data_IF_783283613175
#
_entry.id   IF_783283613175
#
_cell.length_a   1.000
_cell.length_b   1.000
_cell.length_c   1.000
_cell.angle_alpha   90.00
_cell.angle_beta   90.00
_cell.angle_gamma   90.00
#
_symmetry.space_group_name_H-M   'P 1'
#
loop_
_entity.id
_entity.type
_entity.pdbx_description
1 polymer ?
#
# COMPACT_ATOMS: atom_id res chain seq x y z
N UNK A 1 1.19 2.31 3.98
CA UNK A 1 0.54 2.71 2.85
C UNK A 1 1.45 4.29 2.51
N UNK A 2 1.68 4.91 1.08
CA UNK A 2 2.10 5.64 0.86
C UNK A 2 1.11 6.07 0.08
N UNK A 3 0.70 5.58 -1.37
CA UNK A 3 -0.30 6.04 -2.27
C UNK A 3 -1.46 6.41 -2.01
N UNK A 4 -2.28 7.41 -1.85
CA UNK A 4 -3.51 8.06 -1.70
C UNK A 4 -4.97 7.14 -2.34
N UNK A 5 -4.24 6.28 -3.63
CA UNK A 5 -5.44 5.39 -4.17
C UNK A 5 -5.35 4.25 -3.37
N UNK A 6 -4.29 3.60 -2.94
CA UNK A 6 -4.36 2.18 -1.78
C UNK A 6 -5.38 3.18 -0.34
N UNK A 7 -4.74 4.25 0.04
CA UNK A 7 -5.52 4.21 1.20
C UNK A 7 -7.21 4.41 0.91
N UNK A 8 -7.45 5.27 -0.19
CA UNK A 8 -8.78 5.39 -0.35
C UNK A 8 -9.85 3.54 -0.64
N UNK A 9 -9.16 2.77 -1.09
CA UNK A 9 -9.25 1.30 -1.54
C UNK A 9 -9.50 0.89 -0.28
N UNK A 10 -8.74 1.08 0.37
CA UNK A 10 -8.21 -0.09 1.78
C UNK A 10 -9.46 0.63 2.77
N UNK A 11 -9.89 1.50 3.01
CA UNK A 11 -10.54 2.44 3.97
C UNK A 11 -11.97 1.98 3.62
N UNK A 12 -12.08 2.03 2.42
CA UNK A 12 -13.54 1.77 1.79
C UNK A 12 -13.81 0.41 1.57
N UNK A 13 -12.44 -1.07 1.58
CA UNK A 13 -12.92 -1.93 1.63
C UNK A 13 -12.73 -2.60 2.87
N UNK A 14 -11.76 -1.80 3.80
CA UNK A 14 -12.27 -2.13 5.42
C UNK A 14 -13.44 -1.58 5.97
N UNK A 15 -14.26 -0.65 5.70
CA UNK A 15 -15.64 -0.45 5.91
C UNK A 15 -17.20 -1.58 5.49
N UNK A 16 -16.73 -1.74 4.07
CA UNK A 16 -17.56 -2.66 3.33
C UNK A 16 -17.39 -4.09 4.51
N UNK A 17 -16.36 -5.03 4.90
CA UNK A 17 -15.70 -5.82 5.37
C UNK A 17 -16.54 -5.83 6.66
N UNK A 18 -16.75 -4.75 7.14
CA UNK A 18 -16.60 -4.94 9.25
C UNK A 18 -16.15 -6.07 9.74
N UNK A 19 -16.68 -6.91 10.21
CA UNK A 19 -16.43 -7.76 11.02
C UNK A 19 -15.82 -9.03 10.33
N UNK A 20 -15.94 -9.38 8.86
CA UNK A 20 -15.76 -10.16 8.15
C UNK A 20 -14.21 -10.58 7.54
N UNK A 21 -13.37 -11.42 7.62
CA UNK A 21 -12.11 -11.58 7.07
C UNK A 21 -11.85 -10.88 5.35
N UNK A 22 -13.16 -10.62 4.66
CA UNK A 22 -13.54 -10.65 3.62
C UNK A 22 -14.58 -10.04 2.99
N UNK A 23 -15.10 -9.08 2.31
CA UNK A 23 -16.50 -8.65 2.07
C UNK A 23 -16.75 -9.38 0.69
N UNK A 24 -18.03 -9.85 0.11
CA UNK A 24 -18.48 -10.53 -0.66
C UNK A 24 -17.98 -9.43 -1.72
N UNK A 25 -18.37 -9.99 -3.31
CA UNK A 25 -18.14 -9.64 -4.62
C UNK A 25 -19.46 -8.75 -4.75
N UNK A 26 -20.62 -9.14 -3.67
CA UNK A 26 -21.80 -8.54 -4.01
C UNK A 26 -21.78 -7.02 -3.38
N UNK A 27 -21.23 -6.88 -2.34
CA UNK A 27 -20.94 -5.97 -1.77
C UNK A 27 -20.04 -4.78 -2.53
N UNK A 28 -19.06 -5.03 -3.19
CA UNK A 28 -18.41 -3.84 -3.76
C UNK A 28 -19.60 -2.51 -4.90
N UNK A 29 -19.32 -1.35 -4.41
CA UNK A 29 -19.80 -0.87 -5.14
C UNK A 29 -18.85 0.23 -6.28
N UNK A 30 -18.67 0.02 -7.59
CA UNK A 30 -17.72 0.65 -8.43
C UNK A 30 -18.42 2.20 -8.19
N UNK A 31 -19.16 2.73 -7.66
CA UNK A 31 -19.48 4.23 -7.82
C UNK A 31 -19.08 4.89 -6.70
N UNK A 32 -18.59 4.04 -5.14
CA UNK A 32 -17.81 4.42 -3.78
C UNK A 32 -16.53 4.82 -4.58
N UNK A 33 -15.57 3.93 -5.19
CA UNK A 33 -14.36 4.20 -5.45
C UNK A 33 -14.29 4.83 -6.68
N UNK A 34 -14.53 5.73 -7.32
CA UNK A 34 -14.78 6.14 -8.63
C UNK A 34 -13.85 7.24 -9.01
N UNK A 35 -12.87 7.97 -7.87
CA UNK A 35 -11.48 8.23 -7.92
C UNK A 35 -10.66 7.41 -8.17
N UNK A 36 -10.76 6.49 -7.94
CA UNK A 36 -9.37 4.82 -7.79
C UNK A 36 -10.01 4.14 -8.81
N UNK A 37 -10.95 4.09 -9.98
CA UNK A 37 -10.97 3.26 -10.24
C UNK A 37 -10.08 2.88 -11.85
N UNK A 38 -9.37 4.40 -11.74
CA UNK A 38 -8.59 4.22 -13.29
C UNK A 38 -7.25 3.29 -12.63
N UNK A 39 -7.28 3.28 -11.99
CA UNK A 39 -5.70 2.68 -11.01
C UNK A 39 -5.80 1.06 -10.14
N UNK A 40 -7.23 0.75 -10.27
CA UNK A 40 -7.88 -0.30 -9.52
C UNK A 40 -8.17 -1.53 -10.14
N UNK A 41 -7.69 -2.62 -10.38
CA UNK A 41 -7.91 -4.18 -10.84
C UNK A 41 -8.44 -5.23 -10.07
N UNK A 42 -9.09 -6.30 -10.91
CA UNK A 42 -9.91 -7.40 -10.45
C UNK A 42 -8.78 -8.47 -10.60
N UNK A 43 -8.34 -9.09 -9.91
CA UNK A 43 -7.42 -10.68 -10.28
C UNK A 43 -8.23 -11.76 -9.93
N UNK A 44 -8.33 -12.57 -10.52
CA UNK A 44 -8.91 -14.24 -10.49
C UNK A 44 -7.63 -15.02 -10.80
N UNK A 45 -8.03 -15.69 -9.76
CA UNK A 45 -7.42 -17.73 -9.33
C UNK A 45 -8.04 -18.06 -10.36
N UNK A 46 -7.03 -18.34 -11.57
CA UNK A 46 -7.27 -19.72 -12.56
C UNK A 46 -7.06 -21.04 -11.86
N UNK A 47 -7.00 -21.86 -12.88
CA UNK A 47 -6.43 -22.98 -12.71
C UNK A 47 -5.00 -22.91 -12.94
N UNK A 48 -4.27 -23.40 -11.75
CA UNK A 48 -2.68 -23.75 -11.64
C UNK A 48 -1.94 -22.92 -11.26
N UNK A 49 -2.82 -21.92 -10.10
CA UNK A 49 -1.99 -20.74 -9.51
C UNK A 49 -1.73 -19.15 -10.24
N UNK A 50 -2.53 -19.44 -11.56
CA UNK A 50 -2.21 -18.08 -12.32
C UNK A 50 -3.22 -17.16 -11.66
N UNK A 51 -3.10 -16.19 -11.89
CA UNK A 51 -3.70 -14.79 -11.31
C UNK A 51 -4.09 -13.94 -12.16
N UNK A 52 -5.03 -14.15 -13.33
CA UNK A 52 -5.67 -13.31 -14.51
C UNK A 52 -6.50 -11.99 -13.84
N UNK A 53 -5.81 -10.88 -14.91
CA UNK A 53 -6.43 -9.83 -14.91
C UNK A 53 -7.58 -9.93 -15.23
N UNK A 54 -9.24 -9.80 -14.06
CA UNK A 54 -10.01 -9.83 -15.03
C UNK A 54 -11.03 -8.71 -15.72
N UNK A 55 -10.21 -7.54 -15.07
CA UNK A 55 -10.89 -5.65 -15.09
C UNK A 55 -9.47 -5.37 -14.41
N UNK A 56 -9.09 -4.34 -15.56
CA UNK A 56 -7.68 -3.14 -14.99
C UNK A 56 -8.36 -1.49 -15.46
N UNK A 57 -7.98 -1.00 -14.54
CA UNK A 57 -8.58 0.25 -15.28
C UNK A 57 -7.78 1.06 -16.19
N UNK A 58 -7.96 2.12 -16.79
CA UNK A 58 -7.10 3.13 -17.91
C UNK A 58 -5.73 3.42 -17.35
N UNK A 59 -5.86 3.69 -16.59
CA UNK A 59 -4.18 4.43 -15.64
C UNK A 59 -3.38 3.27 -15.43
N UNK A 60 -3.90 2.16 -15.03
CA UNK A 60 -3.01 0.62 -15.29
C UNK A 60 -2.39 0.45 -16.23
N UNK A 61 -3.37 0.36 -17.16
CA UNK A 61 -3.22 -0.12 -18.14
C UNK A 61 -2.07 1.08 -19.27
N UNK A 62 -2.12 2.17 -18.67
CA UNK A 62 -1.40 3.32 -19.43
C UNK A 62 0.45 2.89 -18.86
N UNK A 63 0.54 2.33 -17.67
CA UNK A 63 1.69 2.00 -17.07
C UNK A 63 2.66 1.06 -17.79
N UNK A 64 1.62 0.36 -18.48
CA UNK A 64 1.69 -1.41 -19.29
C UNK A 64 2.19 -1.17 -21.07
N UNK A 65 1.69 0.01 -21.66
CA UNK A 65 1.03 0.91 -22.53
C UNK A 65 0.32 -0.31 -23.52
N UNK A 66 -0.68 -1.28 -22.23
CA UNK A 66 -1.93 -2.18 -23.11
C UNK A 66 -2.83 -2.58 -22.35
N UNK A 67 -3.62 -3.21 -22.92
CA UNK A 67 -4.70 -4.03 -22.35
C UNK A 67 -4.40 -4.92 -21.44
N UNK A 68 -4.45 -4.96 -20.10
CA UNK A 68 -4.37 -6.61 -19.30
C UNK A 68 -4.99 -7.17 -19.31
N UNK A 69 -6.31 -6.84 -19.19
CA UNK A 69 -7.43 -8.34 -19.03
C UNK A 69 -7.08 -9.54 -19.92
N UNK A 70 -7.06 -10.78 -18.99
CA UNK A 70 -6.68 -12.46 -19.23
C UNK A 70 -5.06 -12.29 -19.16
N UNK A 71 -4.42 -11.43 -19.12
CA UNK A 71 -2.81 -11.10 -18.50
C UNK A 71 -2.94 -11.96 -16.98
N UNK A 72 -1.62 -12.61 -17.25
CA UNK A 72 -1.20 -12.86 -15.76
C UNK A 72 -0.46 -12.09 -14.99
N UNK A 73 -0.75 -11.37 -13.74
CA UNK A 73 -0.21 -10.85 -12.55
C UNK A 73 1.41 -11.04 -12.48
N UNK A 74 1.72 -11.71 -12.71
CA UNK A 74 3.46 -12.73 -12.22
C UNK A 74 4.34 -12.23 -13.82
N UNK A 75 3.84 -11.62 -14.96
CA UNK A 75 4.19 -11.34 -15.92
C UNK A 75 5.44 -9.93 -15.46
N UNK A 76 6.86 -9.87 -16.10
CA UNK A 76 7.79 -8.96 -15.75
C UNK A 76 8.08 -8.48 -13.96
N UNK A 77 7.38 -9.35 -12.88
CA UNK A 77 8.59 -10.16 -11.82
C UNK A 77 9.56 -10.89 -12.32
N UNK A 78 10.92 -10.84 -11.28
CA UNK A 78 12.12 -11.58 -11.96
C UNK A 78 11.10 -12.97 -10.84
N UNK A 79 12.54 -13.87 -11.25
CA UNK A 79 12.36 -15.52 -10.16
C UNK A 79 12.33 -15.66 -9.22
N UNK A 80 13.11 -15.00 -8.32
CA UNK A 80 12.58 -14.79 -6.92
C UNK A 80 11.65 -14.02 -5.94
N UNK A 81 11.43 -12.94 -6.87
CA UNK A 81 10.54 -12.23 -6.48
C UNK A 81 8.78 -12.57 -7.18
N UNK A 82 8.74 -13.47 -8.62
CA UNK A 82 7.57 -14.31 -8.44
C UNK A 82 7.42 -15.43 -7.56
N UNK A 83 8.26 -15.70 -6.96
CA UNK A 83 8.22 -16.75 -5.83
C UNK A 83 6.89 -16.24 -4.81
N UNK A 84 7.77 -15.32 -4.30
CA UNK A 84 7.18 -14.58 -2.85
C UNK A 84 6.05 -13.87 -3.62
N UNK A 85 5.72 -13.39 -4.61
CA UNK A 85 4.54 -12.57 -4.84
C UNK A 85 3.50 -13.64 -5.42
N UNK A 86 3.87 -15.28 -5.32
CA UNK A 86 3.05 -16.09 -5.38
C UNK A 86 2.48 -17.02 -4.25
N UNK A 87 3.45 -16.50 -3.51
CA UNK A 87 3.13 -17.42 -2.15
C UNK A 87 2.24 -16.12 -1.14
N UNK A 88 2.51 -15.11 -1.40
CA UNK A 88 1.59 -13.68 -1.13
C UNK A 88 0.15 -13.94 -1.23
N UNK A 89 -0.12 -14.08 -2.65
CA UNK A 89 -1.70 -14.01 -3.37
C UNK A 89 -1.92 -15.80 -3.09
N UNK A 90 -1.12 -16.56 -2.55
CA UNK A 90 -2.16 -17.73 -2.03
C UNK A 90 -2.50 -17.19 -0.52
N UNK A 91 -1.34 -16.58 0.43
CA UNK A 91 -2.16 -15.96 1.97
C UNK A 91 -3.28 -15.32 1.47
N UNK A 92 -3.33 -14.63 0.83
CA UNK A 92 -4.48 -13.54 0.51
C UNK A 92 -6.12 -14.42 0.40
N UNK A 93 -5.51 -15.25 -0.67
CA UNK A 93 -6.78 -16.30 -1.43
C UNK A 93 -7.03 -17.14 -0.05
N UNK A 94 -6.41 -17.79 0.56
CA UNK A 94 -6.79 -18.96 1.33
C UNK A 94 -6.65 -18.61 2.51
N UNK A 95 -6.42 -17.26 3.64
CA UNK A 95 -6.34 -16.87 4.80
C UNK A 95 -6.72 -15.77 4.76
N UNK A 96 -7.34 -14.96 3.61
CA UNK A 96 -7.82 -13.17 4.03
C UNK A 96 -7.52 -12.06 4.31
N UNK A 97 -5.69 -12.45 4.00
CA UNK A 97 -5.37 -11.35 4.20
C UNK A 97 -4.82 -10.39 3.30
N UNK A 98 -4.97 -9.13 3.84
CA UNK A 98 -4.59 -8.20 2.39
C UNK A 98 -2.69 -8.03 2.24
N UNK A 99 -2.36 -7.04 1.50
CA UNK A 99 -0.81 -6.80 1.46
C UNK A 99 -0.84 -5.61 0.45
N UNK A 100 0.35 -5.33 0.71
CA UNK A 100 0.71 -3.78 0.00
C UNK A 100 2.34 -4.03 -0.03
N UNK A 101 2.67 -4.24 -1.35
CA UNK A 101 4.04 -4.69 -2.32
C UNK A 101 4.00 -2.76 -2.66
N UNK A 102 5.80 -2.34 -2.15
CA UNK A 102 6.40 -1.03 -2.89
C UNK A 102 7.39 -1.72 -3.99
N UNK A 103 7.22 -1.67 -5.45
CA UNK A 103 8.33 -1.91 -6.23
C UNK A 103 8.78 -1.10 -7.11
N UNK A 104 9.79 -1.33 -7.77
CA UNK A 104 10.48 -0.89 -8.88
C UNK A 104 10.03 -0.98 -10.00
N UNK A 105 9.49 -0.78 -10.80
CA UNK A 105 9.04 -0.84 -12.03
C UNK A 105 10.28 -0.45 -13.19
N UNK A 106 10.45 -0.96 -14.36
CA UNK A 106 11.04 -0.76 -15.34
C UNK A 106 11.34 -1.06 -16.44
N UNK A 107 11.53 0.16 -17.85
CA UNK A 107 11.32 -0.02 -19.19
C UNK A 107 12.59 -0.70 -19.93
N UNK A 108 12.48 -1.22 -21.08
CA UNK A 108 13.59 -1.24 -21.81
C UNK A 108 14.20 -0.51 -22.29
N UNK A 109 13.81 1.24 -21.71
CA UNK A 109 14.90 1.92 -22.40
C UNK A 109 15.10 2.62 -21.04
N UNK A 110 15.85 1.89 -19.73
CA UNK A 110 16.65 2.39 -18.65
C UNK A 110 15.88 3.42 -17.78
N UNK A 111 14.24 3.71 -18.12
CA UNK A 111 13.68 4.44 -17.37
C UNK A 111 12.82 3.56 -16.23
N UNK A 112 12.59 4.03 -14.87
CA UNK A 112 12.13 3.51 -13.70
C UNK A 112 11.35 4.36 -13.00
N UNK A 113 10.39 3.56 -12.59
CA UNK A 113 9.19 4.36 -11.00
C UNK A 113 8.89 3.33 -10.27
N UNK A 114 8.98 4.17 -9.43
CA UNK A 114 8.59 3.21 -7.87
C UNK A 114 7.03 3.19 -8.17
N UNK A 115 6.36 2.42 -7.61
CA UNK A 115 4.66 1.48 -7.87
C UNK A 115 4.45 1.46 -6.63
N UNK A 116 3.29 1.02 -6.06
CA UNK A 116 2.96 0.57 -4.86
C UNK A 116 1.77 0.03 -5.34
N UNK A 117 1.44 -1.35 -4.90
CA UNK A 117 0.06 -2.07 -5.23
C UNK A 117 -0.04 -2.58 -3.94
N UNK A 118 -1.54 -2.24 -3.75
CA UNK A 118 -2.70 -3.06 -2.42
C UNK A 118 -3.41 -4.00 -3.15
N UNK A 119 -2.95 -5.09 -2.61
CA UNK A 119 -3.91 -6.34 -2.63
C UNK A 119 -5.45 -7.27 -1.66
N UNK A 120 -6.39 -7.32 -1.95
CA UNK A 120 -7.36 -7.30 -1.14
C UNK A 120 -8.04 -8.52 -1.31
N UNK A 121 -8.35 -9.42 -0.60
CA UNK A 121 -9.08 -10.54 -1.06
C UNK A 121 -10.82 -9.87 -0.79
N UNK A 122 -11.74 -10.84 -1.99
CA UNK A 122 -12.83 -11.10 -2.35
C UNK A 122 -13.70 -12.28 -2.18
N UNK A 123 -14.81 -12.51 -1.30
CA UNK A 123 -15.44 -13.46 -1.81
C UNK A 123 -16.48 -13.46 -2.33
N UNK A 124 -16.45 -14.72 -3.46
CA UNK A 124 -17.27 -15.32 -4.52
C UNK A 124 -17.98 -16.10 -4.10
N UNK A 125 -19.78 -16.29 -3.98
CA UNK A 125 -20.01 -17.49 -3.04
C UNK A 125 -20.16 -18.74 -4.26
N UNK A 126 -20.17 -19.93 -4.12
CA UNK A 126 -20.52 -20.96 -4.95
C UNK A 126 -19.37 -21.95 -5.03
N UNK A 127 -18.08 -21.19 -5.89
CA UNK A 127 -17.12 -21.76 -6.04
C UNK A 127 -15.81 -22.09 -4.94
N UNK A 128 -15.50 -21.62 -4.10
CA UNK A 128 -14.44 -20.79 -3.44
C UNK A 128 -13.53 -20.44 -4.28
N UNK A 129 -13.90 -19.58 -5.40
CA UNK A 129 -12.94 -18.57 -6.13
C UNK A 129 -12.96 -17.71 -5.22
N UNK A 130 -11.62 -17.21 -4.77
CA UNK A 130 -11.23 -16.05 -3.99
C UNK A 130 -10.65 -14.92 -5.25
N UNK A 131 -11.03 -14.25 -5.13
CA UNK A 131 -11.23 -12.64 -6.00
C UNK A 131 -9.93 -11.61 -5.17
N UNK A 132 -9.09 -11.02 -6.05
CA UNK A 132 -8.20 -10.12 -5.10
C UNK A 132 -8.60 -9.10 -5.85
N UNK A 133 -9.34 -7.70 -5.25
CA UNK A 133 -9.36 -6.40 -5.38
C UNK A 133 -7.91 -6.01 -5.29
N UNK A 134 -7.66 -4.95 -6.22
CA UNK A 134 -5.66 -4.16 -6.33
C UNK A 134 -6.13 -2.91 -6.62
N UNK A 135 -5.71 -2.01 -6.18
CA UNK A 135 -5.03 -0.44 -6.91
C UNK A 135 -3.48 -0.80 -6.96
N UNK A 136 -2.93 -0.40 -7.69
CA UNK A 136 -1.71 -0.03 -8.74
C UNK A 136 -1.54 1.24 -9.16
N UNK A 137 -0.59 2.18 -8.39
CA UNK A 137 -0.34 3.37 -8.74
C UNK A 137 1.24 3.56 -8.67
N UNK A 138 1.74 4.65 -9.78
CA UNK A 138 3.29 5.01 -9.50
C UNK A 138 2.96 6.03 -8.38
N UNK A 139 4.48 5.83 -7.06
CA UNK A 139 4.31 7.17 -6.37
C UNK A 139 4.35 8.60 -6.79
N UNK A 140 4.97 8.49 -7.84
CA UNK A 140 5.60 9.69 -8.78
C UNK A 140 5.07 9.88 -10.01
N UNK A 141 4.22 10.26 -10.90
CA UNK A 141 3.91 10.32 -12.11
C UNK A 141 5.05 10.47 -13.29
N UNK A 142 5.65 9.63 -13.69
CA UNK A 142 6.67 9.62 -14.66
C UNK A 142 5.93 10.38 -15.68
N UNK A 143 7.17 11.25 -16.69
CA UNK A 143 6.66 11.85 -18.07
C UNK A 143 6.23 11.13 -18.82
N UNK A 144 6.54 9.70 -18.93
CA UNK A 144 7.18 8.76 -20.04
C UNK A 144 5.36 7.70 -20.30
N UNK A 145 4.85 8.00 -19.16
CA UNK A 145 3.71 6.76 -18.81
C UNK A 145 2.59 7.01 -19.95
N UNK A 146 2.27 5.79 -20.58
CA UNK A 146 1.68 5.78 -21.40
C UNK A 146 2.36 5.73 -22.93
N UNK A 147 3.63 6.24 -22.77
CA UNK A 147 4.22 6.19 -23.93
C UNK A 147 5.21 4.90 -23.69
N UNK A 148 5.94 4.62 -22.87
CA UNK A 148 6.62 2.94 -22.44
C UNK A 148 6.22 2.74 -21.65
N UNK A 149 6.63 1.09 -21.69
CA UNK A 149 5.69 -0.11 -21.10
C UNK A 149 6.51 -0.06 -19.80
N UNK A 150 6.44 -0.58 -18.83
CA UNK A 150 7.00 -0.85 -17.23
C UNK A 150 6.92 -2.74 -18.07
N UNK A 151 8.23 -3.32 -18.16
CA UNK A 151 8.01 -4.62 -18.69
C UNK A 151 8.86 -5.32 -17.42
N UNK A 152 9.77 -4.80 -16.61
CA UNK A 152 10.10 -5.64 -15.42
C UNK A 152 10.03 -4.88 -13.93
N UNK A 153 9.35 -5.82 -13.11
CA UNK A 153 9.11 -5.22 -11.98
C UNK A 153 10.31 -6.10 -10.84
N UNK A 154 10.66 -4.97 -10.01
CA UNK A 154 11.83 -5.61 -8.80
C UNK A 154 10.78 -4.69 -7.52
N UNK A 155 10.91 -6.00 -5.89
CA UNK A 155 10.21 -5.80 -4.77
C UNK A 155 11.07 -4.93 -4.34
N UNK A 156 10.53 -4.10 -3.82
CA UNK A 156 11.21 -2.92 -2.73
C UNK A 156 10.94 -3.28 -0.97
N UNK A 157 9.83 -3.36 -0.78
CA UNK A 157 9.01 -3.83 0.08
C UNK A 157 7.93 -4.49 -0.26
N UNK A 158 7.91 -5.35 1.47
CA UNK A 158 6.48 -6.63 1.15
C UNK A 158 5.82 -6.49 2.49
N UNK A 159 4.51 -6.13 2.52
CA UNK A 159 3.78 -6.23 4.07
C UNK A 159 2.85 -7.00 3.62
N UNK A 160 2.69 -7.81 4.66
CA UNK A 160 1.02 -8.57 4.79
C UNK A 160 0.18 -7.67 6.07
N UNK A 161 -1.01 -7.63 5.80
CA UNK A 161 -1.81 -7.19 6.49
C UNK A 161 -3.34 -8.60 7.12
N UNK A 162 -2.86 -8.84 8.32
CA UNK A 162 -4.16 -10.41 8.67
C UNK A 162 -5.49 -9.38 9.43
N UNK A 163 -6.70 -9.96 8.99
CA UNK A 163 -7.65 -9.18 9.49
C UNK A 163 -7.57 -9.33 11.09
N UNK A 164 -6.75 -10.04 12.07
CA UNK A 164 -7.04 -9.74 13.39
C UNK A 164 -5.84 -9.05 13.86
N UNK A 165 -4.85 -8.62 13.28
CA UNK A 165 -4.12 -7.78 13.31
C UNK A 165 -4.43 -5.97 14.02
N UNK A 166 -4.34 -5.81 15.18
CA UNK A 166 -4.70 -4.71 15.40
C UNK A 166 -4.01 -3.49 15.42
N UNK A 167 -2.64 -3.77 15.17
CA UNK A 167 -1.71 -2.80 14.37
C UNK A 167 -2.10 -1.44 13.49
N UNK A 168 -2.10 -0.28 14.26
CA UNK A 168 -2.04 0.75 13.52
C UNK A 168 -0.92 0.83 11.92
N UNK A 169 -2.11 0.50 10.79
CA UNK A 169 -1.82 0.54 9.62
C UNK A 169 -0.87 1.70 8.90
N UNK A 170 -1.20 2.26 9.63
CA UNK A 170 -0.69 4.19 8.63
C UNK A 170 0.53 4.49 9.85
N UNK A 171 1.84 3.70 9.43
CA UNK A 171 2.99 4.15 10.37
C UNK A 171 3.67 5.26 9.32
N UNK A 172 3.29 6.78 9.40
CA UNK A 172 4.52 7.99 8.56
C UNK A 172 5.60 7.27 9.60
N UNK A 173 6.95 6.85 9.00
CA UNK A 173 8.38 6.61 9.54
C UNK A 173 8.51 5.18 9.91
N UNK A 174 9.14 4.46 9.23
CA UNK A 174 10.53 3.67 8.83
C UNK A 174 10.18 2.40 10.78
N UNK A 175 9.71 1.55 11.12
CA UNK A 175 10.06 0.43 11.62
C UNK A 175 9.87 -0.74 11.77
N UNK A 176 10.91 -1.50 12.11
CA UNK A 176 11.59 -2.97 11.87
C UNK A 176 10.57 -4.10 11.55
N UNK A 177 11.43 -4.65 10.01
CA UNK A 177 10.30 -6.19 9.92
C UNK A 177 10.64 -7.01 10.81
N UNK A 178 9.96 -8.00 11.36
CA UNK A 178 9.90 -9.07 12.00
C UNK A 178 10.52 -10.24 11.76
N UNK A 179 11.31 -10.69 12.64
CA UNK A 179 12.32 -11.57 12.07
C UNK A 179 11.45 -13.18 12.43
N UNK A 180 11.45 -14.31 11.23
CA UNK A 180 10.02 -15.29 11.17
C UNK A 180 11.64 -16.50 12.07
N UNK A 181 10.91 -17.29 13.34
CA UNK A 181 11.61 -18.12 13.82
C UNK A 181 11.44 -18.96 15.32
N UNK A 182 9.89 -19.19 15.04
CA UNK A 182 9.72 -20.06 16.33
C UNK A 182 10.63 -20.90 17.02
N UNK A 183 10.37 -21.92 18.03
CA UNK A 183 9.86 -21.66 19.27
C UNK A 183 10.03 -21.61 21.15
N UNK A 184 9.35 -21.70 21.60
CA UNK A 184 9.67 -22.34 23.00
C UNK A 184 10.48 -22.20 24.38
N UNK A 185 9.80 -21.81 25.11
CA UNK A 185 10.01 -21.73 26.57
C UNK A 185 11.12 -21.85 27.23
N UNK A 186 11.23 -21.34 28.25
CA UNK A 186 11.69 -20.95 29.74
C UNK A 186 11.18 -20.91 30.78
N UNK A 187 10.57 -20.92 31.43
CA UNK A 187 9.80 -20.34 32.92
C UNK A 187 10.90 -20.59 34.01
N UNK A 188 11.33 -19.53 34.10
CA UNK A 188 11.95 -19.65 35.89
C UNK A 188 11.33 -18.57 36.56
N UNK A 189 10.92 -18.53 37.82
CA UNK A 189 9.75 -16.67 38.36
C UNK A 189 10.94 -16.13 39.69
N UNK A 190 10.57 -15.98 40.86
CA UNK A 190 10.07 -14.04 40.83
C UNK A 190 11.01 -13.30 41.37
N UNK A 191 11.25 -12.00 41.14
CA UNK A 191 11.45 -11.08 41.96
C UNK A 191 12.49 -10.78 43.10
N UNK A 192 13.76 -9.88 43.19
CA UNK A 192 14.00 -9.16 44.03
C UNK A 192 14.21 -7.82 43.79
N UNK A 193 14.22 -6.70 44.55
CA UNK A 193 14.33 -5.48 44.55
C UNK A 193 15.25 -4.53 44.06
N UNK A 194 15.89 -4.22 43.22
CA UNK A 194 16.87 -3.04 43.59
C UNK A 194 15.92 -1.58 43.75
N UNK A 195 16.37 -0.93 44.82
CA UNK A 195 16.89 -0.04 45.72
C UNK A 195 17.22 1.54 45.09
N UNK A 196 16.86 2.27 45.66
CA UNK A 196 16.87 3.85 45.43
C UNK A 196 17.80 4.34 44.30
N UNK A 197 17.56 5.38 43.42
CA UNK A 197 18.30 6.69 43.81
C UNK A 197 17.54 7.73 43.38
N UNK A 198 17.57 8.64 44.80
CA UNK A 198 17.24 9.74 44.66
C UNK A 198 17.55 10.91 43.59
N UNK A 199 17.13 11.76 43.26
CA UNK A 199 17.32 12.90 42.42
C UNK A 199 16.41 13.18 41.31
N UNK A 200 15.92 14.43 42.25
CA UNK A 200 15.26 15.72 42.35
C UNK A 200 14.95 16.12 41.20
N UNK A 201 13.75 16.33 40.84
CA UNK A 201 13.20 16.59 39.45
C UNK A 201 13.64 18.43 39.71
N UNK A 202 14.07 19.08 38.80
CA UNK A 202 14.32 20.51 38.57
C UNK A 202 14.23 21.13 36.85
N UNK A 203 12.90 22.06 36.89
CA UNK A 203 12.23 22.48 35.59
C UNK A 203 12.89 23.59 35.35
N UNK A 204 13.70 23.66 34.20
CA UNK A 204 13.96 25.29 33.66
C UNK A 204 12.96 25.51 32.27
N UNK A 205 12.70 26.56 32.71
CA UNK A 205 11.63 27.57 31.93
C UNK A 205 11.67 27.85 30.67
N UNK A 206 11.33 28.30 29.85
CA UNK A 206 10.97 28.48 28.23
C UNK A 206 11.59 29.81 27.83
N UNK A 207 12.27 29.63 26.72
CA UNK A 207 12.90 30.65 26.25
C UNK A 207 12.13 31.26 24.69
N UNK A 208 11.33 32.43 25.29
CA UNK A 208 11.13 33.64 24.36
C UNK A 208 11.05 33.24 22.84
N UNK A 209 9.75 33.41 22.67
CA UNK A 209 9.59 34.40 21.67
C UNK A 209 9.81 35.52 20.21
N UNK A 210 10.09 35.34 19.28
CA UNK A 210 11.00 36.59 18.56
C UNK A 210 10.11 36.86 17.57
N UNK A 211 9.61 38.07 17.69
CA UNK A 211 8.40 38.57 16.52
C UNK A 211 9.06 38.41 14.90
N UNK A 212 8.39 37.88 14.17
CA UNK A 212 8.13 38.57 12.62
C UNK A 212 7.81 39.70 12.76
N UNK A 213 8.41 40.85 11.71
CA UNK A 213 7.63 41.98 11.36
C UNK A 213 6.71 42.06 10.00
N UNK A 214 5.67 42.51 9.95
CA UNK A 214 4.67 42.74 9.07
C UNK A 214 3.67 41.61 8.57
N UNK A 215 2.68 41.06 9.09
CA UNK A 215 1.91 40.38 8.82
C UNK A 215 0.73 42.05 8.27
N UNK A 216 0.71 41.53 6.93
CA UNK A 216 -1.43 41.97 6.76
C UNK A 216 -1.77 40.80 5.85
N UNK A 217 -2.88 40.28 6.64
CA UNK A 217 -3.78 38.92 5.47
C UNK A 217 -4.67 39.93 4.87
N UNK A 218 -5.26 40.25 3.71
CA UNK A 218 -6.31 40.55 3.14
C UNK A 218 -6.62 39.46 2.36
N UNK A 219 -7.91 39.51 2.05
CA UNK A 219 -8.36 37.96 0.66
C UNK A 219 -7.93 38.14 -0.36
N UNK A 220 -7.57 36.94 -0.84
CA UNK A 220 -7.96 36.93 -2.47
C UNK A 220 -7.23 37.33 -3.37
N UNK A 221 -6.00 38.02 -3.24
CA UNK A 221 -4.78 38.17 -4.15
C UNK A 221 -3.17 38.69 -3.70
N UNK A 222 -2.51 38.63 -4.45
CA UNK A 222 -0.94 38.68 -4.06
C UNK A 222 -0.52 38.90 -5.56
N UNK A 223 -0.72 40.64 -5.37
CA UNK A 223 0.33 41.31 -6.83
C UNK A 223 1.74 41.82 -5.97
N UNK A 224 2.29 41.63 -7.21
CA UNK A 224 3.94 41.73 -7.27
C UNK A 224 4.34 42.73 -7.57
N UNK A 225 4.60 43.62 -7.47
CA UNK A 225 4.75 45.06 -8.13
C UNK A 225 5.99 45.66 -7.99
N UNK A 226 6.49 46.10 -9.60
CA UNK A 226 8.25 46.61 -9.63
C UNK A 226 9.37 45.62 -9.89
N UNK A 227 10.04 45.89 -11.14
CA UNK A 227 10.32 47.19 -11.67
C UNK A 227 11.13 47.38 -11.52
N UNK A 228 12.26 47.24 -12.50
CA UNK A 228 13.27 48.23 -13.26
C UNK A 228 14.21 47.05 -13.94
N UNK A 229 14.45 47.14 -15.34
CA UNK A 229 15.32 47.85 -16.53
C UNK A 229 16.66 47.19 -16.44
#
# INVERSE_FOLDING_TARGET
MKHGASRILFEYWDEIRAQRPAPERGDIQPSAIKSVLGDTFILELAKQKQFRFRLAGTRLCSLFCRELKGRNFLVGWDDKDQQAVTAMLSAITKDGAAAVISFTGSTDMDQSVDLEVLLLPIRVQGEGCTRILGCMAPLKRPFWLGVQPVTKQKINNLRLIWPDDDDPIFSDGNECVPHFGTPSHRAVGPMEPRVNRTGRLTRPTPPKTVPIPNSRQVAHLRVVDGGKI
#
